data_IF_121677856055
#
_entry.id   IF_121677856055
#
_cell.length_a   1.000
_cell.length_b   1.000
_cell.length_c   1.000
_cell.angle_alpha   90.00
_cell.angle_beta   90.00
_cell.angle_gamma   90.00
#
_symmetry.space_group_name_H-M   'P 1'
#
loop_
_entity.id
_entity.type
_entity.pdbx_description
1 polymer ?
#
# COMPACT_ATOMS: atom_id res chain seq x y z
N UNK A 1 -9.27 -22.39 59.43
CA UNK A 1 -8.53 -23.83 59.06
C UNK A 1 -10.16 -24.96 58.72
N UNK A 2 -9.80 -25.29 57.39
CA UNK A 2 -10.80 -26.31 57.12
C UNK A 2 -10.73 -27.56 57.88
N UNK A 3 -11.78 -27.92 58.17
CA UNK A 3 -12.13 -29.51 58.79
C UNK A 3 -11.70 -30.68 58.33
N UNK A 4 -11.23 -31.74 59.21
CA UNK A 4 -11.02 -33.16 58.48
C UNK A 4 -11.88 -33.30 57.52
N UNK A 5 -13.67 -33.23 58.21
CA UNK A 5 -14.65 -33.92 57.65
C UNK A 5 -14.36 -32.87 55.76
N UNK A 6 -14.39 -31.83 55.95
CA UNK A 6 -13.98 -30.59 54.89
C UNK A 6 -12.85 -31.25 53.85
N UNK A 7 -12.17 -31.54 54.12
CA UNK A 7 -10.51 -31.90 53.23
C UNK A 7 -11.24 -33.47 52.78
N UNK A 8 -12.37 -34.51 53.64
CA UNK A 8 -12.21 -35.87 53.01
C UNK A 8 -13.28 -35.75 51.78
N UNK A 9 -14.28 -34.54 51.97
CA UNK A 9 -15.02 -34.10 50.73
C UNK A 9 -14.48 -33.45 49.15
N UNK A 10 -13.78 -32.76 49.81
CA UNK A 10 -13.12 -32.03 48.96
C UNK A 10 -12.14 -32.97 48.00
N UNK A 11 -11.36 -33.62 48.73
CA UNK A 11 -10.54 -34.62 47.50
C UNK A 11 -11.90 -35.75 46.80
N UNK A 12 -12.68 -36.36 47.46
CA UNK A 12 -13.67 -37.03 47.11
C UNK A 12 -14.42 -36.35 45.79
N UNK A 13 -14.93 -34.98 46.14
CA UNK A 13 -15.27 -34.27 44.96
C UNK A 13 -14.46 -33.82 43.72
N UNK A 14 -13.10 -33.58 43.96
CA UNK A 14 -11.90 -33.69 43.15
C UNK A 14 -12.06 -34.45 42.00
N UNK A 15 -12.45 -36.12 42.98
CA UNK A 15 -11.87 -37.12 41.61
C UNK A 15 -12.91 -36.85 40.95
N UNK A 16 -14.05 -36.50 40.83
CA UNK A 16 -15.60 -36.50 40.51
C UNK A 16 -15.51 -35.32 39.32
N UNK A 17 -14.65 -34.07 39.76
CA UNK A 17 -14.44 -33.05 39.03
C UNK A 17 -13.05 -32.90 37.79
N UNK A 18 -12.87 -33.32 37.70
CA UNK A 18 -11.80 -33.64 36.39
C UNK A 18 -11.66 -32.75 35.24
N UNK A 19 -12.95 -31.81 35.15
CA UNK A 19 -12.77 -31.06 33.75
C UNK A 19 -13.21 -31.64 32.83
N UNK A 20 -13.16 -30.56 31.40
CA UNK A 20 -13.58 -31.81 30.48
C UNK A 20 -11.54 -32.07 29.86
N UNK A 21 -12.24 -33.12 29.32
CA UNK A 21 -10.66 -33.77 28.98
C UNK A 21 -10.52 -33.85 27.39
N UNK A 22 -11.37 -34.30 26.31
CA UNK A 22 -11.86 -33.50 25.31
C UNK A 22 -12.04 -32.66 25.04
N UNK A 23 -11.07 -32.41 23.08
CA UNK A 23 -11.52 -31.26 22.54
C UNK A 23 -12.80 -30.78 22.73
N UNK A 24 -13.99 -31.81 22.12
CA UNK A 24 -15.54 -31.85 22.28
C UNK A 24 -15.99 -31.28 23.58
N UNK A 25 -15.47 -31.38 24.21
CA UNK A 25 -15.86 -31.54 25.87
C UNK A 25 -15.39 -30.57 26.48
N UNK A 26 -14.32 -29.70 25.90
CA UNK A 26 -13.12 -28.27 26.07
C UNK A 26 -14.43 -27.39 25.56
N UNK A 27 -14.67 -27.45 24.09
CA UNK A 27 -15.95 -26.94 23.07
C UNK A 27 -17.26 -26.50 23.87
N UNK A 28 -17.29 -27.48 24.72
CA UNK A 28 -18.69 -27.41 25.51
C UNK A 28 -18.47 -26.35 26.69
N UNK A 29 -17.72 -26.68 27.57
CA UNK A 29 -17.65 -25.99 28.22
C UNK A 29 -16.63 -24.99 28.35
N UNK A 30 -16.34 -24.45 27.37
CA UNK A 30 -15.83 -23.03 26.84
C UNK A 30 -16.98 -21.87 26.77
N UNK A 31 -18.31 -22.61 26.08
CA UNK A 31 -19.62 -22.13 25.72
C UNK A 31 -20.79 -21.69 27.20
N UNK A 32 -19.94 -22.90 28.02
CA UNK A 32 -20.55 -22.20 29.21
C UNK A 32 -21.08 -21.04 29.91
N UNK A 33 -19.34 -20.42 29.83
CA UNK A 33 -19.77 -18.96 30.06
C UNK A 33 -19.94 -17.37 29.14
N UNK A 34 -20.62 -18.19 28.04
CA UNK A 34 -21.06 -17.34 26.70
C UNK A 34 -22.11 -16.16 27.65
N UNK A 35 -22.08 -15.38 28.17
CA UNK A 35 -22.73 -14.59 28.62
C UNK A 35 -23.23 -13.61 27.35
N UNK A 36 -22.42 -12.44 27.11
CA UNK A 36 -23.12 -11.05 26.36
C UNK A 36 -22.12 -11.31 24.88
N UNK A 37 -21.72 -11.80 24.29
CA UNK A 37 -20.17 -12.14 23.31
C UNK A 37 -19.48 -11.09 22.92
N UNK A 38 -19.04 -10.46 24.03
CA UNK A 38 -18.15 -9.41 24.16
C UNK A 38 -16.58 -9.82 23.79
N UNK A 39 -16.61 -11.05 24.33
CA UNK A 39 -15.07 -11.70 24.19
C UNK A 39 -15.43 -13.20 23.86
N UNK A 40 -14.11 -13.27 23.49
CA UNK A 40 -14.02 -14.34 22.62
C UNK A 40 -13.61 -14.67 21.02
N UNK A 41 -14.03 -15.34 19.86
CA UNK A 41 -13.95 -15.43 18.68
C UNK A 41 -15.51 -14.13 18.18
N UNK A 42 -15.19 -13.77 17.01
CA UNK A 42 -16.47 -13.04 16.95
C UNK A 42 -17.57 -13.77 16.63
N UNK A 43 -19.05 -13.03 16.78
CA UNK A 43 -20.28 -14.09 16.39
C UNK A 43 -21.27 -13.28 16.56
N UNK A 44 -22.01 -13.43 15.58
CA UNK A 44 -23.41 -12.87 15.57
C UNK A 44 -24.15 -13.76 16.74
N UNK A 45 -24.74 -13.14 18.12
CA UNK A 45 -25.73 -13.68 18.36
C UNK A 45 -27.00 -14.77 18.56
N UNK A 46 -27.29 -15.81 18.94
CA UNK A 46 -28.84 -15.66 18.97
C UNK A 46 -29.58 -15.26 19.42
N UNK A 47 -30.40 -14.24 18.83
CA UNK A 47 -31.67 -12.85 18.60
C UNK A 47 -31.42 -11.75 17.88
N UNK A 48 -29.56 -11.49 17.78
CA UNK A 48 -29.57 -10.57 16.72
C UNK A 48 -29.45 -11.50 14.84
N UNK A 49 -29.59 -10.35 14.17
CA UNK A 49 -29.77 -11.05 12.78
C UNK A 49 -28.35 -11.37 11.93
N UNK A 50 -28.13 -12.23 11.18
CA UNK A 50 -26.93 -12.36 10.96
C UNK A 50 -26.98 -11.79 9.05
N UNK A 51 -28.19 -11.49 8.68
CA UNK A 51 -28.43 -11.10 7.27
C UNK A 51 -27.92 -9.02 7.50
N UNK A 52 -28.12 -8.76 8.14
CA UNK A 52 -28.00 -7.47 9.04
C UNK A 52 -26.50 -7.19 8.89
N UNK A 53 -25.53 -8.27 9.63
CA UNK A 53 -24.47 -7.73 9.90
C UNK A 53 -23.74 -8.40 8.64
N UNK A 54 -24.14 -9.43 8.01
CA UNK A 54 -22.99 -9.34 6.38
C UNK A 54 -23.35 -8.57 5.48
N UNK A 55 -24.58 -7.85 5.42
CA UNK A 55 -25.08 -6.57 4.37
C UNK A 55 -23.86 -5.62 4.68
N UNK A 56 -23.74 -5.27 6.13
CA UNK A 56 -22.62 -4.18 6.77
C UNK A 56 -21.59 -4.26 6.70
N UNK A 57 -20.79 -5.66 6.37
CA UNK A 57 -20.00 -6.03 6.28
C UNK A 57 -19.55 -6.09 4.20
N UNK A 58 -20.51 -6.14 4.00
CA UNK A 58 -20.33 -6.61 2.19
C UNK A 58 -20.56 -4.76 1.86
N UNK A 59 -20.99 -3.98 2.35
CA UNK A 59 -21.11 -2.63 2.34
C UNK A 59 -20.15 -1.88 2.67
N UNK A 60 -19.22 -2.21 3.66
CA UNK A 60 -18.35 -1.50 4.22
C UNK A 60 -17.01 -2.22 3.21
N UNK A 61 -17.02 -3.33 2.48
CA UNK A 61 -15.90 -3.87 1.84
C UNK A 61 -15.91 -3.44 0.38
N UNK A 62 -17.33 -2.73 -0.16
CA UNK A 62 -17.99 -2.09 -1.38
C UNK A 62 -17.54 -0.64 -0.90
N UNK A 63 -17.12 -0.03 0.28
CA UNK A 63 -17.24 0.83 0.12
C UNK A 63 -15.55 1.43 -0.16
N UNK A 64 -14.77 0.30 0.98
CA UNK A 64 -13.76 0.74 1.25
C UNK A 64 -12.60 -0.22 0.07
N UNK A 65 -13.01 -1.16 -0.90
CA UNK A 65 -12.36 -1.89 -1.94
C UNK A 65 -10.97 -1.71 -1.13
N UNK A 66 -11.04 -3.29 -0.59
CA UNK A 66 -9.66 -3.60 -0.01
C UNK A 66 -8.55 -4.09 -1.08
N UNK A 67 -7.69 -3.60 -1.35
CA UNK A 67 -6.55 -4.33 -2.38
C UNK A 67 -5.72 -5.23 -1.73
N UNK A 68 -5.34 -5.58 -0.46
CA UNK A 68 -4.73 -6.31 0.17
C UNK A 68 -4.98 -7.01 1.48
N UNK A 69 -4.76 -8.38 1.83
CA UNK A 69 -5.37 -9.53 3.11
C UNK A 69 -5.83 -8.34 3.94
N UNK A 70 -4.44 -7.47 4.58
CA UNK A 70 -4.15 -6.58 5.78
C UNK A 70 -5.34 -5.24 5.45
N UNK A 71 -5.74 -4.75 4.48
CA UNK A 71 -6.44 -4.18 4.51
C UNK A 71 -8.08 -4.62 4.56
N UNK A 72 -8.22 -5.79 4.05
CA UNK A 72 -9.47 -6.78 4.21
C UNK A 72 -9.85 -6.95 5.57
N UNK A 73 -8.60 -7.68 6.14
CA UNK A 73 -8.54 -7.52 7.80
C UNK A 73 -8.93 -6.69 8.42
N UNK A 74 -8.49 -5.24 8.55
CA UNK A 74 -9.23 -4.18 8.99
C UNK A 74 -10.12 -3.73 8.70
N UNK A 75 -11.50 -3.76 7.14
CA UNK A 75 -12.44 -3.64 7.09
C UNK A 75 -13.45 -4.40 7.81
N UNK A 76 -12.79 -6.14 7.28
CA UNK A 76 -13.95 -7.31 8.36
C UNK A 76 -13.66 -6.74 9.93
N UNK A 77 -12.57 -6.01 10.41
CA UNK A 77 -12.37 -5.44 11.99
C UNK A 77 -13.04 -4.41 12.03
N UNK A 78 -13.55 -3.19 11.13
CA UNK A 78 -14.12 -2.49 11.35
C UNK A 78 -15.76 -2.74 11.38
N UNK A 79 -16.35 -3.53 10.51
CA UNK A 79 -17.84 -4.27 10.77
C UNK A 79 -18.10 -5.01 12.06
N UNK A 80 -17.15 -6.05 12.59
CA UNK A 80 -17.05 -6.73 14.01
C UNK A 80 -17.13 -5.84 15.01
N UNK A 81 -15.90 -4.72 15.32
CA UNK A 81 -16.38 -3.62 15.97
C UNK A 81 -17.25 -3.09 16.65
N UNK A 82 -17.89 -2.46 15.29
CA UNK A 82 -18.99 -1.39 14.82
C UNK A 82 -20.20 -2.44 15.52
N UNK A 83 -20.21 -3.99 15.00
CA UNK A 83 -21.61 -4.57 15.56
C UNK A 83 -21.08 -4.71 17.18
N UNK A 84 -20.21 -5.30 17.87
CA UNK A 84 -19.86 -5.28 18.87
C UNK A 84 -20.04 -3.90 20.12
N UNK A 85 -19.87 -2.46 19.22
CA UNK A 85 -20.36 -1.52 19.80
C UNK A 85 -22.19 -1.26 20.05
N UNK A 86 -22.51 -1.95 18.64
CA UNK A 86 -24.08 -1.61 18.99
C UNK A 86 -24.86 -2.09 19.74
N UNK A 87 -23.77 -3.82 20.10
CA UNK A 87 -24.52 -4.59 20.97
C UNK A 87 -24.09 -4.11 22.35
N UNK A 88 -23.32 -3.44 22.92
CA UNK A 88 -23.06 -2.91 23.77
C UNK A 88 -24.57 -2.33 24.22
N UNK A 89 -24.96 -0.86 23.27
CA UNK A 89 -25.43 0.15 23.02
C UNK A 89 -27.00 -0.82 23.51
N UNK A 90 -27.57 -2.01 22.76
CA UNK A 90 -28.24 -1.92 22.95
C UNK A 90 -28.57 -2.89 24.14
N UNK A 91 -27.87 -4.03 24.54
CA UNK A 91 -27.87 -4.40 26.33
C UNK A 91 -27.67 -3.70 27.34
N UNK A 92 -26.62 -2.41 26.84
CA UNK A 92 -27.31 -1.31 27.82
C UNK A 92 -28.54 -0.37 27.87
N UNK A 93 -29.12 -0.24 26.70
CA UNK A 93 -30.42 0.36 26.59
C UNK A 93 -31.72 -0.74 27.32
N UNK A 94 -31.61 -1.62 27.32
CA UNK A 94 -32.18 -3.04 28.11
C UNK A 94 -32.03 -3.14 29.22
N UNK A 95 -31.04 -2.84 30.02
CA UNK A 95 -30.25 -3.13 31.26
C UNK A 95 -31.14 -2.34 32.00
N UNK A 96 -31.40 -2.67 33.39
CA UNK A 96 -32.74 -2.03 34.77
C UNK A 96 -31.06 -1.06 35.21
N UNK A 97 -31.53 0.07 35.11
CA UNK A 97 -30.85 1.28 35.88
C UNK A 97 -30.41 0.98 36.90
N UNK A 98 -31.02 0.41 37.96
CA UNK A 98 -30.32 -0.03 39.14
C UNK A 98 -29.08 -1.03 39.10
N UNK A 99 -29.05 -1.83 38.05
CA UNK A 99 -27.60 -2.37 38.07
C UNK A 99 -26.60 -1.66 37.14
N UNK A 100 -26.18 -0.94 38.65
CA UNK A 100 -24.94 -0.23 38.33
C UNK A 100 -23.56 -0.75 37.73
N UNK A 101 -23.44 -2.08 37.48
CA UNK A 101 -22.04 -2.99 37.41
C UNK A 101 -22.17 -3.56 36.06
N UNK A 102 -23.45 -3.88 35.63
CA UNK A 102 -23.96 -4.12 34.13
C UNK A 102 -23.35 -2.93 33.32
N UNK A 103 -24.22 -1.62 33.78
CA UNK A 103 -24.37 -1.04 32.90
C UNK A 103 -22.64 -0.28 32.68
N UNK A 104 -21.39 0.23 33.79
CA UNK A 104 -20.71 -0.16 33.70
C UNK A 104 -19.64 -0.99 32.86
N UNK A 105 -20.13 -2.24 32.74
CA UNK A 105 -19.49 -3.26 31.99
C UNK A 105 -19.88 -2.90 30.50
N UNK A 106 -21.28 -2.53 29.92
CA UNK A 106 -21.25 -2.47 28.60
C UNK A 106 -20.86 -0.83 27.75
N UNK A 107 -20.70 0.22 29.29
CA UNK A 107 -20.39 0.95 28.77
C UNK A 107 -18.73 0.87 28.36
N UNK A 108 -17.78 -0.06 29.09
CA UNK A 108 -16.71 -0.10 28.90
C UNK A 108 -16.30 -1.11 27.91
N UNK A 109 -17.34 -1.62 27.31
CA UNK A 109 -16.98 -2.63 25.96
C UNK A 109 -17.61 -1.72 24.55
N UNK A 110 -18.42 -0.87 25.26
CA UNK A 110 -19.15 0.26 24.28
C UNK A 110 -17.73 1.08 24.28
N UNK A 111 -16.89 1.44 25.03
CA UNK A 111 -15.68 2.69 24.47
C UNK A 111 -14.29 1.66 23.95
N UNK A 112 -14.50 0.43 24.33
CA UNK A 112 -13.21 -0.32 23.96
C UNK A 112 -13.73 -0.60 22.40
N UNK A 113 -14.85 -0.87 22.14
CA UNK A 113 -15.01 -1.17 20.47
C UNK A 113 -14.85 -0.09 19.52
N UNK A 114 -15.39 1.15 20.12
CA UNK A 114 -15.55 2.39 19.51
C UNK A 114 -14.18 2.63 19.39
N UNK A 115 -12.69 2.66 19.84
CA UNK A 115 -11.25 3.11 19.99
C UNK A 115 -10.89 2.03 19.12
N UNK A 116 -11.47 0.73 19.02
CA UNK A 116 -10.79 -0.71 18.09
C UNK A 116 -11.79 -0.11 16.55
N UNK A 117 -12.93 0.12 16.66
CA UNK A 117 -13.18 0.91 15.08
C UNK A 117 -12.41 1.39 14.66
N UNK A 118 -11.87 2.79 15.17
CA UNK A 118 -11.30 4.33 14.78
C UNK A 118 -10.16 3.60 14.61
N UNK A 119 -9.17 2.63 15.47
CA UNK A 119 -7.89 2.34 15.01
C UNK A 119 -7.66 1.45 13.72
N UNK A 120 -9.31 0.19 13.82
CA UNK A 120 -8.58 -0.10 12.40
C UNK A 120 -8.65 0.88 11.15
N UNK A 121 -9.39 2.16 11.25
CA UNK A 121 -10.00 2.64 10.26
C UNK A 121 -8.70 4.13 9.81
N UNK A 122 -8.16 4.25 10.81
CA UNK A 122 -6.65 4.80 10.76
C UNK A 122 -5.73 4.10 10.47
N UNK A 123 -5.44 2.89 10.48
CA UNK A 123 -4.40 2.22 9.72
C UNK A 123 -4.88 1.43 8.54
N UNK A 124 -6.17 1.78 8.19
CA UNK A 124 -6.45 1.71 6.83
C UNK A 124 -6.16 2.80 5.77
N UNK A 125 -6.73 4.10 6.47
CA UNK A 125 -6.44 5.25 5.35
C UNK A 125 -4.34 5.46 5.92
N UNK A 126 -3.95 5.09 6.82
CA UNK A 126 -2.47 5.14 6.58
C UNK A 126 -1.80 4.18 6.00
N UNK A 127 -2.44 2.86 5.83
CA UNK A 127 -1.33 2.08 4.98
C UNK A 127 -2.35 2.61 3.13
N UNK A 128 -2.97 3.31 2.83
CA UNK A 128 -3.33 3.88 1.84
C UNK A 128 -2.30 5.24 1.17
N UNK A 129 -2.12 6.04 2.55
CA UNK A 129 -1.46 7.27 2.31
C UNK A 129 0.16 6.46 2.39
N UNK A 130 0.68 5.86 2.84
CA UNK A 130 1.67 4.89 2.12
C UNK A 130 2.15 4.44 0.96
N UNK A 131 1.03 3.70 0.29
CA UNK A 131 0.72 3.02 -0.64
C UNK A 131 0.95 4.29 -1.87
N UNK A 132 0.05 5.85 -1.88
CA UNK A 132 0.53 6.89 -2.42
C UNK A 132 1.47 7.41 -2.49
N UNK A 133 2.16 7.60 -1.30
CA UNK A 133 3.21 7.95 -0.76
C UNK A 133 4.54 7.20 -1.95
N UNK A 134 4.45 6.19 -2.31
CA UNK A 134 5.29 5.27 -2.72
C UNK A 134 4.97 5.42 -3.98
N UNK A 135 4.19 5.76 -4.43
CA UNK A 135 3.99 5.49 -6.60
C UNK A 135 3.97 7.07 -6.38
N UNK A 136 4.30 7.97 -6.02
CA UNK A 136 4.20 9.33 -6.11
C UNK A 136 6.29 9.67 -5.90
N UNK A 137 6.71 8.80 -4.63
CA UNK A 137 7.70 8.49 -5.14
C UNK A 137 8.13 8.11 -6.25
N UNK A 138 7.88 6.70 -6.90
CA UNK A 138 8.53 6.85 -8.00
C UNK A 138 8.15 7.37 -9.10
N UNK A 139 7.19 8.07 -9.28
CA UNK A 139 6.73 9.32 -10.29
C UNK A 139 8.17 10.32 -10.50
N UNK A 140 8.05 10.93 -9.29
CA UNK A 140 9.32 11.50 -9.23
C UNK A 140 10.64 11.36 -9.74
N UNK A 141 11.04 10.27 -9.40
CA UNK A 141 12.14 9.79 -9.79
C UNK A 141 12.35 9.21 -11.05
N UNK A 142 11.18 8.57 -11.86
CA UNK A 142 11.00 8.46 -13.44
C UNK A 142 10.93 9.78 -14.18
N UNK A 143 10.69 11.17 -13.38
CA UNK A 143 11.06 12.33 -14.26
C UNK A 143 12.27 12.80 -14.47
N UNK A 144 13.20 12.56 -12.91
CA UNK A 144 14.30 13.23 -13.01
C UNK A 144 15.24 12.14 -13.95
N UNK A 145 15.16 11.14 -13.89
CA UNK A 145 15.88 9.91 -14.62
C UNK A 145 15.80 10.44 -16.22
N UNK A 146 14.53 10.73 -16.67
CA UNK A 146 14.53 11.56 -18.12
C UNK A 146 14.34 12.38 -17.98
N UNK A 147 14.62 13.53 -17.40
CA UNK A 147 15.18 14.70 -17.99
C UNK A 147 16.62 14.45 -17.55
N UNK A 148 17.47 13.96 -16.66
CA UNK A 148 18.92 13.70 -16.90
C UNK A 148 19.32 12.84 -18.46
N UNK A 149 18.77 11.86 -19.03
CA UNK A 149 18.56 11.35 -20.14
C UNK A 149 18.49 12.04 -20.85
N UNK A 150 17.64 13.37 -21.18
CA UNK A 150 17.80 14.41 -22.19
C UNK A 150 18.44 15.53 -22.46
N UNK A 151 19.29 15.58 -20.93
CA UNK A 151 20.22 16.52 -20.97
C UNK A 151 21.74 15.89 -21.60
N UNK A 152 21.71 14.46 -21.10
CA UNK A 152 23.09 13.93 -21.79
C UNK A 152 22.91 13.64 -23.25
N UNK A 153 21.29 13.10 -23.48
CA UNK A 153 21.30 13.36 -25.13
C UNK A 153 21.33 14.91 -25.87
N UNK A 154 21.33 16.07 -25.33
CA UNK A 154 21.60 17.41 -25.74
C UNK A 154 23.51 17.80 -26.01
N UNK A 155 23.89 16.80 -24.74
CA UNK A 155 24.64 17.08 -24.62
C UNK A 155 26.06 16.32 -25.65
N UNK A 156 25.23 15.00 -25.64
CA UNK A 156 26.08 14.27 -26.75
C UNK A 156 25.67 15.01 -28.27
N UNK A 157 24.76 15.44 -28.70
CA UNK A 157 24.45 16.18 -30.07
C UNK A 157 25.31 17.42 -29.80
N UNK A 158 25.65 18.24 -28.95
CA UNK A 158 26.46 19.32 -29.00
C UNK A 158 28.06 18.62 -29.13
N UNK A 159 28.42 17.52 -28.65
CA UNK A 159 29.52 16.91 -28.72
C UNK A 159 29.79 16.57 -30.39
N UNK A 160 28.74 15.43 -30.95
CA UNK A 160 29.00 15.27 -32.17
C UNK A 160 28.75 16.59 -33.04
N UNK A 161 27.97 17.58 -32.97
CA UNK A 161 28.47 19.15 -33.55
C UNK A 161 29.57 19.63 -33.76
N UNK A 162 30.20 19.37 -32.73
CA UNK A 162 31.57 19.75 -31.70
C UNK A 162 32.71 19.20 -33.07
N UNK A 163 32.52 17.80 -32.99
CA UNK A 163 33.18 16.62 -33.58
C UNK A 163 32.73 17.51 -35.27
N UNK A 164 32.05 17.30 -35.63
CA UNK A 164 31.85 17.62 -37.59
C UNK A 164 32.23 18.88 -37.92
N UNK A 165 32.15 20.15 -36.98
CA UNK A 165 32.95 21.15 -37.08
C UNK A 165 34.32 20.95 -37.18
N UNK A 166 34.85 20.28 -36.28
CA UNK A 166 36.33 20.17 -36.23
C UNK A 166 36.92 19.32 -37.77
N UNK A 167 36.25 18.27 -38.09
CA UNK A 167 36.40 17.49 -39.35
C UNK A 167 36.47 18.10 -40.51
N UNK A 168 34.81 18.86 -40.27
CA UNK A 168 34.63 19.71 -41.43
C UNK A 168 36.18 21.15 -41.64
N UNK A 169 36.81 21.35 -40.80
CA UNK A 169 37.88 22.55 -40.60
C UNK A 169 39.08 21.75 -41.34
N UNK A 170 39.19 20.54 -41.07
CA UNK A 170 40.59 19.96 -41.16
C UNK A 170 40.32 19.34 -42.64
N UNK A 171 39.28 18.80 -43.52
CA UNK A 171 38.77 19.21 -44.28
C UNK A 171 39.05 20.33 -44.93
N UNK A 172 38.80 21.67 -44.79
CA UNK A 172 39.24 22.81 -45.49
C UNK A 172 40.32 23.15 -45.62
N UNK A 173 41.61 22.43 -44.50
CA UNK A 173 42.42 23.09 -44.51
C UNK A 173 43.45 21.98 -45.30
N UNK A 174 43.07 20.47 -45.75
CA UNK A 174 43.82 19.59 -46.11
C UNK A 174 43.16 20.26 -47.73
N UNK A 175 42.09 21.09 -47.96
CA UNK A 175 41.80 21.28 -49.20
C UNK A 175 42.89 22.37 -50.16
N UNK A 176 42.94 23.36 -48.54
CA UNK A 176 44.04 24.30 -49.43
C UNK A 176 45.18 24.12 -49.31
N UNK A 177 45.91 23.11 -48.19
CA UNK A 177 47.54 22.29 -48.85
C UNK A 177 47.59 21.38 -49.90
N UNK A 178 46.39 20.64 -50.23
CA UNK A 178 46.44 20.18 -51.75
C UNK A 178 45.95 21.54 -53.14
N UNK A 179 45.95 22.68 -52.68
CA UNK A 179 45.76 23.82 -53.69
C UNK A 179 46.99 24.73 -53.74
N UNK A 180 47.67 24.59 -52.65
CA UNK A 180 48.93 25.15 -52.72
C UNK A 180 50.12 24.49 -53.64
N UNK A 181 50.00 22.82 -52.82
CA UNK A 181 50.88 21.85 -53.84
C UNK A 181 50.61 22.28 -54.98
N UNK A 182 49.53 22.09 -55.82
CA UNK A 182 48.82 22.25 -57.20
C UNK A 182 49.16 23.46 -57.61
N UNK A 183 49.43 24.49 -57.19
CA UNK A 183 50.05 25.80 -57.52
C UNK A 183 51.46 25.66 -57.54
N UNK A 184 52.06 25.12 -56.72
CA UNK A 184 53.53 24.71 -56.87
C UNK A 184 54.24 24.27 -57.73
N UNK A 185 53.18 23.17 -58.63
CA UNK A 185 53.91 22.56 -59.24
C UNK A 185 54.46 23.12 -60.74
N UNK A 186 55.31 22.72 -61.82
CA UNK A 186 55.72 23.96 -62.50
C UNK A 186 54.97 23.73 -63.78
N UNK A 187 54.41 22.49 -64.11
CA UNK A 187 53.08 22.66 -65.13
C UNK A 187 51.61 22.96 -65.05
N UNK A 188 51.45 23.81 -63.59
CA UNK A 188 49.58 24.04 -63.19
C UNK A 188 49.49 25.08 -64.04
N UNK A 189 48.34 25.28 -64.78
CA UNK A 189 47.91 25.90 -66.24
C UNK A 189 47.46 27.13 -65.41
N UNK A 190 47.52 27.25 -64.05
CA UNK A 190 46.73 28.07 -63.05
C UNK A 190 45.12 27.94 -62.94
N UNK A 191 44.71 28.57 -61.80
CA UNK A 191 43.16 28.41 -61.51
C UNK A 191 42.25 28.91 -62.76
N UNK A 192 41.25 27.82 -62.99
CA UNK A 192 40.33 28.45 -63.79
C UNK A 192 39.15 29.88 -63.25
N UNK A 193 39.38 30.65 -64.27
CA UNK A 193 38.89 31.84 -63.70
C UNK A 193 37.36 32.08 -63.54
N UNK A 194 36.67 32.79 -62.98
CA UNK A 194 35.29 32.51 -62.52
C UNK A 194 34.03 32.34 -63.67
N UNK A 195 35.08 33.06 -64.70
CA UNK A 195 34.01 33.39 -65.72
C UNK A 195 34.05 32.57 -66.61
N UNK A 196 35.07 31.30 -66.28
CA UNK A 196 35.06 29.86 -66.97
C UNK A 196 34.38 29.09 -66.39
N UNK A 197 34.19 28.79 -64.72
CA UNK A 197 33.40 27.90 -63.90
C UNK A 197 31.80 28.35 -64.19
N UNK A 198 31.46 29.08 -64.36
CA UNK A 198 30.13 29.74 -64.73
C UNK A 198 29.51 29.50 -66.05
N UNK A 199 30.46 29.13 -67.43
CA UNK A 199 30.49 28.64 -68.39
C UNK A 199 30.19 27.61 -68.62
N UNK A 200 30.01 26.14 -67.98
CA UNK A 200 29.90 25.18 -68.16
C UNK A 200 28.58 24.91 -67.84
N UNK A 201 27.76 24.78 -69.08
CA UNK A 201 26.52 24.16 -68.83
C UNK A 201 25.96 23.47 -67.99
N UNK A 202 25.00 22.85 -67.82
CA UNK A 202 24.89 21.10 -67.21
C UNK A 202 24.36 20.47 -68.08
N UNK A 203 25.20 19.44 -67.56
CA UNK A 203 25.12 18.51 -69.02
C UNK A 203 24.41 17.56 -68.34
N UNK A 204 22.93 17.81 -68.88
CA UNK A 204 21.78 16.52 -68.45
C UNK A 204 22.24 15.21 -68.79
#
# INVERSE_FOLDING_TARGET
MSTMAQITANKTNAQKSTGPRTDDGKSRSSRNNFRHGFTGAFSVLPGENQSDFDHLLESLRAEHQPATPTESLLVDGLAQHYWLKQRALRLLSASDQSDEKQIALYLRYQTTNDRAFHKCLDQLLKLRAETRKAEIGFESQRRKKAEDKRRQANENRRAERHGWALLLDEAKVDGQRLLNLKLRSPNYPGPPSVRTILAVEPVA
#
